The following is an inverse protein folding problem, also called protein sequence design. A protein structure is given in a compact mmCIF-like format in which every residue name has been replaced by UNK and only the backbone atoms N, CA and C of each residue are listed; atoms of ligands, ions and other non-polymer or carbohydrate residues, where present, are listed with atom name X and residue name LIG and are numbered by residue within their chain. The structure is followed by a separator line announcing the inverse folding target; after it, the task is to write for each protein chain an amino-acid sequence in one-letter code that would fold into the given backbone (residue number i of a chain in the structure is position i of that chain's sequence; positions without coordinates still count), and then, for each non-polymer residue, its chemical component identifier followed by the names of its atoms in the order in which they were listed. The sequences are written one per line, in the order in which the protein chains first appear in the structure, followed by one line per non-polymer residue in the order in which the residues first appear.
data_IF_408488687823
#
_entry.id   IF_408488687823
#
_cell.length_a   1.000
_cell.length_b   1.000
_cell.length_c   1.000
_cell.angle_alpha   90.00
_cell.angle_beta   90.00
_cell.angle_gamma   90.00
#
_symmetry.space_group_name_H-M   'P 1'
#
loop_
_entity.id
_entity.type
_entity.pdbx_description
1 polymer ?
#
# COMPACT_ATOMS: atom_id res chain seq x y z
N UNK A 1 -7.65 -15.76 20.31
CA UNK A 1 -8.25 -15.04 18.78
C UNK A 1 -8.16 -14.00 18.10
N UNK A 2 -7.56 -13.95 17.05
CA UNK A 2 -7.10 -12.70 16.50
C UNK A 2 -7.72 -11.38 15.85
N UNK A 3 -8.32 -10.58 16.18
CA UNK A 3 -10.05 -9.68 16.01
C UNK A 3 -9.66 -8.07 16.18
N UNK A 4 -10.66 -7.58 15.11
CA UNK A 4 -10.80 -5.86 15.53
C UNK A 4 -11.94 -5.51 15.78
N UNK A 5 -11.98 -4.91 16.94
CA UNK A 5 -13.79 -4.77 16.87
C UNK A 5 -13.62 -3.37 16.72
N UNK A 6 -15.18 -2.62 15.99
CA UNK A 6 -15.42 -0.95 15.52
C UNK A 6 -16.35 -1.01 16.34
N UNK A 7 -15.87 0.09 17.26
CA UNK A 7 -16.87 0.95 18.42
C UNK A 7 -17.12 2.38 17.61
N UNK A 8 -18.74 2.60 17.59
CA UNK A 8 -19.32 3.99 17.29
C UNK A 8 -18.90 4.67 18.14
N UNK A 9 -19.04 5.65 17.84
CA UNK A 9 -18.92 7.61 18.26
C UNK A 9 -20.05 7.48 19.55
N UNK A 10 -20.74 6.54 20.24
CA UNK A 10 -21.55 6.44 21.20
C UNK A 10 -20.79 5.35 21.72
N UNK A 11 -19.89 4.81 21.56
CA UNK A 11 -19.08 3.58 22.84
C UNK A 11 -19.96 1.96 22.33
N UNK A 12 -20.72 1.89 21.46
CA UNK A 12 -21.51 0.93 20.99
C UNK A 12 -20.55 -0.05 20.17
N UNK A 13 -20.60 -1.41 20.10
CA UNK A 13 -20.05 -2.06 19.26
C UNK A 13 -20.85 -2.69 17.84
N UNK A 14 -20.34 -2.04 16.69
CA UNK A 14 -21.04 -2.18 15.68
C UNK A 14 -20.68 -3.45 14.76
N UNK A 15 -19.40 -3.76 15.15
CA UNK A 15 -18.73 -4.73 13.99
C UNK A 15 -17.46 -6.06 15.14
N UNK A 16 -17.10 -7.04 14.82
CA UNK A 16 -16.59 -7.97 15.00
C UNK A 16 -15.69 -8.52 14.04
N UNK A 17 -14.91 -8.52 13.74
CA UNK A 17 -13.98 -9.20 12.62
C UNK A 17 -12.75 -9.78 13.12
N UNK A 18 -12.99 -11.58 12.72
CA UNK A 18 -12.35 -12.36 13.25
C UNK A 18 -11.27 -12.47 11.95
N UNK A 19 -9.55 -12.75 12.43
CA UNK A 19 -8.21 -12.01 11.37
C UNK A 19 -7.92 -13.15 11.24
N UNK A 20 -8.32 -14.39 12.37
CA UNK A 20 -7.38 -15.76 11.88
C UNK A 20 -7.62 -16.65 10.77
N UNK A 21 -8.47 -16.91 10.13
CA UNK A 21 -8.62 -17.22 9.18
C UNK A 21 -7.98 -17.16 8.07
N UNK A 22 -8.04 -15.90 8.18
CA UNK A 22 -7.03 -15.24 7.00
C UNK A 22 -6.07 -15.36 6.97
N UNK A 23 -5.11 -14.80 8.00
CA UNK A 23 -4.30 -15.12 8.65
C UNK A 23 -3.17 -16.65 8.82
N UNK A 24 -3.66 -17.39 8.40
CA UNK A 24 -4.00 -18.71 8.30
C UNK A 24 -3.71 -19.26 7.19
N UNK A 25 -4.43 -18.87 6.48
CA UNK A 25 -4.30 -19.01 4.91
C UNK A 25 -3.36 -18.54 4.46
N UNK A 26 -2.90 -17.49 4.97
CA UNK A 26 -1.53 -17.10 4.23
C UNK A 26 -0.28 -17.61 4.47
N UNK A 27 -0.57 -18.40 5.66
CA UNK A 27 0.77 -19.09 6.73
C UNK A 27 0.59 -20.56 6.22
N UNK A 28 -0.41 -21.23 5.02
CA UNK A 28 -0.69 -22.16 4.58
C UNK A 28 0.50 -22.92 4.04
N UNK A 29 1.41 -22.34 3.25
CA UNK A 29 2.58 -23.02 2.92
C UNK A 29 3.82 -22.50 3.47
N UNK A 30 3.60 -22.31 4.97
CA UNK A 30 4.96 -22.35 5.70
C UNK A 30 5.16 -23.53 6.22
N UNK A 31 6.21 -24.42 6.57
CA UNK A 31 6.44 -25.20 7.69
C UNK A 31 5.55 -25.24 8.80
N UNK A 32 5.79 -26.04 9.56
CA UNK A 32 4.31 -26.58 10.45
C UNK A 32 5.20 -25.69 12.17
N UNK A 33 6.75 -26.45 12.19
CA UNK A 33 7.53 -24.93 13.12
C UNK A 33 7.51 -23.68 12.61
N UNK A 34 7.44 -23.01 12.06
CA UNK A 34 7.57 -21.85 11.49
C UNK A 34 5.98 -20.85 11.76
N UNK A 35 5.26 -21.88 11.10
CA UNK A 35 3.72 -21.74 11.64
C UNK A 35 3.02 -21.51 12.60
N UNK A 36 3.15 -22.44 13.29
CA UNK A 36 3.38 -22.80 14.77
C UNK A 36 3.74 -21.47 15.95
N UNK A 37 5.34 -20.80 15.55
CA UNK A 37 5.66 -19.99 16.27
C UNK A 37 5.06 -18.90 15.48
N UNK A 38 5.01 -18.48 14.31
CA UNK A 38 3.94 -17.08 13.98
C UNK A 38 2.57 -17.03 14.73
N UNK A 39 2.17 -18.05 14.81
CA UNK A 39 0.48 -18.51 15.34
C UNK A 39 0.66 -18.25 16.90
N UNK A 40 1.52 -18.68 17.55
CA UNK A 40 1.80 -18.30 18.98
C UNK A 40 1.89 -17.01 19.73
N UNK A 41 2.45 -16.08 18.67
CA UNK A 41 2.72 -14.64 19.03
C UNK A 41 1.97 -14.15 18.45
N UNK A 42 1.08 -14.27 17.70
CA UNK A 42 0.21 -13.39 16.62
C UNK A 42 -0.59 -12.37 17.15
N UNK A 43 -0.81 -10.94 16.50
CA UNK A 43 -1.57 -9.81 17.38
C UNK A 43 -1.56 -8.97 16.31
N UNK A 44 -2.59 -8.17 16.20
CA UNK A 44 -3.21 -6.63 15.29
C UNK A 44 -1.10 -5.89 15.36
N UNK A 45 -0.22 -5.61 14.83
CA UNK A 45 0.71 -4.67 15.54
C UNK A 45 0.61 -3.35 15.02
N UNK A 46 -0.39 -2.86 13.39
CA UNK A 46 -0.79 -1.82 13.15
C UNK A 46 -1.59 -1.97 12.52
N UNK A 47 -2.52 -0.84 12.34
CA UNK A 47 -3.94 -0.21 11.66
C UNK A 47 -3.94 1.15 10.74
N UNK A 48 -4.49 0.93 9.62
CA UNK A 48 -4.58 2.15 8.80
C UNK A 48 -5.99 2.51 8.28
N UNK A 49 -6.48 3.59 8.20
CA UNK A 49 -7.80 2.99 7.64
C UNK A 49 -7.35 4.34 6.29
N UNK A 50 -7.62 3.98 4.91
CA UNK A 50 -6.60 4.90 3.93
C UNK A 50 -8.06 4.44 2.91
N UNK A 51 -8.92 5.71 2.60
CA UNK A 51 -9.60 5.43 1.73
C UNK A 51 -11.04 4.57 2.08
N UNK A 52 -11.50 3.49 1.31
CA UNK A 52 -12.29 2.92 1.64
C UNK A 52 -12.55 1.17 1.95
N UNK A 53 -10.48 1.30 2.22
CA UNK A 53 -10.02 0.42 2.99
C UNK A 53 -9.07 0.61 4.64
N UNK A 54 -9.93 -0.60 5.51
CA UNK A 54 -8.97 -0.81 6.11
C UNK A 54 -7.28 -1.53 6.37
N UNK A 55 -6.31 -1.36 6.54
CA UNK A 55 -5.42 -1.82 6.61
C UNK A 55 -4.79 -2.77 7.51
N UNK A 56 -4.29 -3.67 7.69
CA UNK A 56 -3.97 -4.61 8.98
C UNK A 56 -2.67 -5.22 8.70
N UNK A 57 -1.49 -5.11 9.98
CA UNK A 57 -0.56 -5.38 9.65
C UNK A 57 -0.43 -6.55 11.05
N UNK A 58 0.04 -7.61 11.02
CA UNK A 58 0.09 -8.49 11.78
C UNK A 58 1.91 -8.87 12.29
N UNK A 59 1.68 -9.23 13.31
CA UNK A 59 2.85 -9.88 14.09
C UNK A 59 3.62 -11.22 13.22
N UNK A 60 3.08 -11.40 12.45
CA UNK A 60 3.77 -12.76 11.71
C UNK A 60 4.25 -12.31 10.05
N UNK A 61 3.68 -10.78 10.17
CA UNK A 61 4.07 -10.24 8.69
C UNK A 61 3.30 -10.21 7.68
N UNK A 62 1.77 -10.54 8.12
CA UNK A 62 0.97 -10.68 7.21
C UNK A 62 0.65 -9.64 7.37
N UNK A 63 0.00 -9.25 5.98
CA UNK A 63 -0.81 -8.04 5.45
C UNK A 63 -2.49 -7.97 5.22
N UNK A 64 -3.53 -7.53 5.69
CA UNK A 64 -4.90 -7.80 5.28
C UNK A 64 -5.04 -6.70 5.41
N UNK A 65 -6.65 -6.54 4.38
CA UNK A 65 -7.66 -5.72 4.38
C UNK A 65 -8.67 -6.17 4.47
N UNK A 66 -9.52 -5.11 5.25
CA UNK A 66 -11.02 -5.36 4.26
C UNK A 66 -11.84 -3.79 4.54
N UNK A 67 -12.94 -4.03 3.74
CA UNK A 67 -13.61 -2.67 3.36
C UNK A 67 -14.21 -1.94 4.54
N UNK A 68 -13.70 -0.19 4.45
CA UNK A 68 -14.17 0.53 5.39
C UNK A 68 -15.49 0.39 5.99
N UNK A 69 -16.16 0.39 4.88
CA UNK A 69 -18.11 0.97 4.19
C UNK A 69 -18.53 -0.32 4.24
N UNK A 70 -19.91 0.16 5.02
CA UNK A 70 -20.35 -1.33 4.96
C UNK A 70 -21.13 -1.74 6.59
N UNK A 71 -20.16 -1.18 7.87
CA UNK A 71 -20.69 -1.87 9.19
C UNK A 71 -21.68 -1.50 9.66
N UNK A 72 -22.75 -0.52 8.94
CA UNK A 72 -23.94 0.12 9.77
C UNK A 72 -25.55 -0.40 8.98
N UNK A 73 -25.36 -1.62 8.36
CA UNK A 73 -26.33 -2.00 7.66
C UNK A 73 -26.92 -3.61 8.58
N UNK A 74 -26.20 -3.95 9.16
CA UNK A 74 -26.10 -4.74 9.94
C UNK A 74 -25.77 -6.47 9.24
N UNK A 75 -24.88 -6.81 9.57
CA UNK A 75 -23.82 -8.07 10.07
C UNK A 75 -23.57 -8.37 7.88
N UNK A 76 -22.69 -7.66 7.86
CA UNK A 76 -21.88 -8.27 6.37
C UNK A 76 -20.92 -9.32 6.74
N UNK A 77 -20.63 -10.03 6.62
CA UNK A 77 -19.57 -11.70 6.89
C UNK A 77 -18.38 -10.15 6.33
N UNK A 78 -17.73 -9.60 7.11
CA UNK A 78 -16.71 -9.04 6.58
C UNK A 78 -15.27 -10.27 6.64
N UNK A 79 -15.19 -10.25 5.28
CA UNK A 79 -13.76 -11.52 4.97
C UNK A 79 -12.51 -10.75 4.66
N UNK A 80 -11.38 -10.59 5.90
CA UNK A 80 -10.20 -10.05 5.54
C UNK A 80 -9.81 -10.75 4.26
N UNK A 81 -9.16 -9.93 3.48
CA UNK A 81 -8.01 -10.24 2.15
C UNK A 81 -6.75 -9.84 2.22
N UNK A 82 -6.46 -11.32 2.40
CA UNK A 82 -4.57 -11.40 2.85
C UNK A 82 -4.07 -10.98 1.26
N UNK A 83 -2.84 -10.00 1.69
CA UNK A 83 -2.28 -9.60 0.81
C UNK A 83 -0.85 -10.83 0.73
N UNK A 84 -0.32 -11.04 -0.50
CA UNK A 84 0.61 -12.04 -0.45
C UNK A 84 1.88 -11.86 -0.40
N UNK A 85 2.31 -9.99 -0.68
CA UNK A 85 3.76 -10.00 -0.16
C UNK A 85 3.32 -9.14 1.30
N UNK A 86 3.76 -9.45 1.95
CA UNK A 86 4.32 -8.78 3.36
C UNK A 86 5.88 -9.20 4.32
N UNK A 87 5.88 -9.00 5.78
CA UNK A 87 7.02 -8.93 6.62
C UNK A 87 7.56 -10.44 6.65
N UNK A 88 8.90 -10.86 6.85
CA UNK A 88 9.11 -12.14 7.37
C UNK A 88 9.28 -12.10 9.01
N UNK A 89 8.86 -10.51 9.53
CA UNK A 89 8.23 -10.48 10.88
C UNK A 89 7.47 -9.17 11.32
N UNK A 90 7.42 -8.72 12.14
CA UNK A 90 6.49 -7.98 12.81
C UNK A 90 6.46 -6.69 11.99
N UNK A 91 4.94 -6.21 11.26
CA UNK A 91 4.77 -5.02 10.34
C UNK A 91 4.61 -3.91 11.31
N UNK A 92 5.31 -3.22 11.36
CA UNK A 92 5.78 -2.23 12.76
C UNK A 92 4.85 -1.02 12.24
N UNK A 93 4.75 -0.74 10.92
CA UNK A 93 4.24 0.39 10.35
C UNK A 93 3.17 0.70 9.74
N UNK A 94 1.61 1.37 9.61
CA UNK A 94 1.57 1.42 8.42
C UNK A 94 1.06 2.86 7.95
N UNK A 95 1.49 3.82 7.06
CA UNK A 95 1.30 4.64 6.51
C UNK A 95 0.70 5.07 5.06
N UNK A 96 -0.07 5.81 4.80
CA UNK A 96 -0.17 6.23 2.97
C UNK A 96 0.61 7.90 3.18
N UNK A 97 0.73 8.17 1.39
CA UNK A 97 1.07 9.23 0.88
C UNK A 97 -0.23 9.85 0.32
N UNK A 98 -0.33 10.75 0.17
CA UNK A 98 -0.77 11.45 -1.39
C UNK A 98 -0.23 12.52 -1.83
N UNK A 99 -0.07 11.96 -3.00
CA UNK A 99 0.55 12.51 -4.03
C UNK A 99 -0.23 13.28 -5.36
N UNK A 100 -0.48 14.38 -5.35
CA UNK A 100 -0.95 15.27 -6.39
C UNK A 100 0.16 15.38 -7.37
N UNK A 101 -0.26 14.79 -8.73
CA UNK A 101 0.22 15.65 -9.93
C UNK A 101 1.40 15.18 -10.45
N UNK A 102 1.90 14.05 -10.21
CA UNK A 102 3.28 13.37 -10.73
C UNK A 102 2.82 12.72 -12.02
N UNK A 103 2.19 13.62 -12.95
CA UNK A 103 2.46 13.20 -14.77
C UNK A 103 3.46 12.50 -14.71
N UNK A 104 3.42 11.45 -14.56
CA UNK A 104 4.49 10.44 -15.26
C UNK A 104 4.55 10.38 -16.91
N UNK A 105 5.29 11.54 -16.94
CA UNK A 105 5.87 12.29 -18.43
C UNK A 105 7.61 12.03 -18.57
N UNK A 106 7.90 10.35 -18.92
CA UNK A 106 9.23 10.68 -19.59
C UNK A 106 10.43 10.11 -18.80
N UNK A 107 10.51 8.34 -19.05
CA UNK A 107 11.57 7.60 -18.79
C UNK A 107 12.07 8.21 -20.41
N UNK A 108 12.78 9.16 -20.36
CA UNK A 108 13.47 9.55 -22.16
C UNK A 108 14.59 10.29 -21.16
N UNK A 109 16.21 8.96 -21.27
CA UNK A 109 17.33 9.40 -21.02
C UNK A 109 17.72 10.22 -22.42
N UNK A 110 18.07 11.54 -22.54
CA UNK A 110 18.98 12.09 -23.16
C UNK A 110 19.80 12.71 -22.86
N UNK A 111 20.86 12.12 -22.91
CA UNK A 111 22.27 12.97 -22.43
C UNK A 111 23.28 13.51 -23.20
N UNK A 112 23.41 14.52 -23.18
CA UNK A 112 24.37 15.85 -23.65
C UNK A 112 23.98 16.26 -25.20
N UNK A 113 24.89 17.23 -25.22
CA UNK A 113 24.94 18.79 -24.61
C UNK A 113 25.29 19.70 -25.65
N UNK A 114 25.52 21.09 -25.35
CA UNK A 114 26.21 21.99 -25.81
C UNK A 114 26.27 22.19 -27.32
N UNK A 115 25.82 23.40 -27.70
CA UNK A 115 26.84 24.52 -29.30
C UNK A 115 26.04 24.78 -30.26
N UNK A 116 25.60 26.20 -29.90
CA UNK A 116 26.09 27.66 -31.27
C UNK A 116 25.20 27.45 -32.39
N UNK A 117 25.23 28.07 -33.27
CA UNK A 117 24.96 29.49 -33.32
C UNK A 117 24.09 30.45 -34.47
N UNK A 118 23.97 31.65 -34.30
CA UNK A 118 23.51 32.54 -35.21
C UNK A 118 22.08 32.51 -36.00
N UNK A 119 21.37 33.47 -36.47
CA UNK A 119 21.71 34.92 -36.87
C UNK A 119 20.25 35.79 -36.61
N UNK A 120 20.13 37.02 -36.40
CA UNK A 120 19.11 37.61 -36.90
C UNK A 120 18.57 38.07 -37.60
N UNK A 121 17.19 38.68 -37.90
CA UNK A 121 16.22 39.36 -38.51
C UNK A 121 14.78 40.14 -37.51
N UNK A 122 14.56 41.24 -38.09
CA UNK A 122 14.06 42.34 -37.75
C UNK A 122 12.62 42.68 -38.06
N UNK A 123 11.27 42.60 -37.87
CA UNK A 123 10.28 43.37 -38.40
C UNK A 123 8.88 43.42 -37.42
N UNK A 124 8.44 44.65 -37.37
CA UNK A 124 7.19 45.30 -36.55
C UNK A 124 6.01 45.19 -37.14
N UNK A 125 5.13 46.01 -35.85
CA UNK A 125 3.77 45.79 -36.20
C UNK A 125 2.82 45.05 -35.59
N UNK A 126 1.66 45.36 -34.73
CA UNK A 126 0.88 46.15 -34.30
C UNK A 126 -0.88 44.61 -34.16
N UNK A 127 -1.31 44.68 -32.83
CA UNK A 127 -3.06 44.68 -33.35
C UNK A 127 -3.57 43.98 -33.77
N UNK A 128 -3.64 42.79 -33.35
CA UNK A 128 -5.50 42.54 -33.67
C UNK A 128 -6.36 41.80 -32.38
N UNK A 129 -6.91 42.01 -31.66
CA UNK A 129 -8.44 41.90 -31.13
C UNK A 129 -8.82 40.23 -31.60
N UNK A 130 -9.24 39.19 -30.40
CA UNK A 130 -9.91 38.28 -30.48
C UNK A 130 -10.03 37.69 -29.12
N UNK A 131 -11.41 37.52 -28.56
CA UNK A 131 -12.20 37.20 -27.26
C UNK A 131 -11.50 35.48 -27.81
N UNK A 132 -10.83 34.73 -27.26
CA UNK A 132 -11.70 33.10 -27.18
C UNK A 132 -11.34 32.86 -25.66
N UNK A 133 -12.47 33.38 -24.15
CA UNK A 133 -12.64 31.96 -23.24
C UNK A 133 -12.47 31.14 -23.82
N UNK A 134 -11.23 30.28 -23.64
CA UNK A 134 -11.03 28.69 -23.42
C UNK A 134 -11.35 28.55 -22.16
N UNK A 135 -12.52 28.06 -21.77
CA UNK A 135 -12.78 26.97 -21.05
C UNK A 135 -11.79 26.11 -20.28
N UNK A 136 -10.72 25.96 -20.18
CA UNK A 136 -10.12 24.84 -19.76
C UNK A 136 -10.62 24.53 -18.39
N UNK A 137 -11.53 23.05 -19.09
CA UNK A 137 -11.63 22.71 -18.08
C UNK A 137 -11.02 22.08 -17.10
N UNK A 138 -11.49 22.12 -15.75
CA UNK A 138 -9.90 21.79 -14.54
C UNK A 138 -9.80 20.55 -14.84
N UNK A 139 -8.37 19.92 -15.40
CA UNK A 139 -7.89 19.11 -15.43
C UNK A 139 -8.33 18.53 -14.14
N UNK A 140 -9.15 17.43 -13.88
CA UNK A 140 -8.81 16.49 -12.38
C UNK A 140 -7.46 16.04 -12.14
N UNK A 141 -6.75 17.14 -11.39
CA UNK A 141 -5.38 15.87 -10.71
C UNK A 141 -5.99 15.00 -10.07
N UNK A 142 -5.72 13.45 -10.68
CA UNK A 142 -5.79 11.94 -10.55
C UNK A 142 -4.62 12.27 -9.53
N UNK A 143 -5.37 12.22 -7.89
CA UNK A 143 -4.57 12.48 -6.66
C UNK A 143 -4.05 10.52 -6.87
N UNK A 144 -2.89 10.41 -6.80
CA UNK A 144 -2.63 8.97 -6.25
C UNK A 144 -2.14 8.33 -4.90
N UNK A 145 -2.54 7.57 -4.46
CA UNK A 145 -2.34 7.77 -2.89
C UNK A 145 -1.49 5.89 -2.73
N UNK A 146 -0.19 6.44 -2.55
CA UNK A 146 0.55 5.04 -1.95
C UNK A 146 0.47 4.55 -0.40
N UNK A 147 0.00 3.14 -0.06
CA UNK A 147 0.10 2.74 1.06
C UNK A 147 1.55 2.22 1.60
N UNK A 148 2.29 2.64 2.87
CA UNK A 148 3.71 1.57 2.88
C UNK A 148 3.27 1.15 4.38
N UNK A 149 3.64 0.04 4.02
CA UNK A 149 4.15 -0.97 5.65
C UNK A 149 5.72 -1.09 5.91
N UNK A 150 6.23 -0.73 7.11
CA UNK A 150 7.38 -0.91 7.55
C UNK A 150 7.44 -2.56 8.68
N UNK A 151 8.38 -3.19 8.13
CA UNK A 151 8.77 -4.32 8.99
C UNK A 151 9.91 -5.00 8.70
N UNK A 152 10.42 -5.99 9.54
CA UNK A 152 11.07 -6.75 9.40
C UNK A 152 11.41 -8.02 8.15
N UNK A 153 12.60 -7.47 7.16
CA UNK A 153 12.26 -8.42 6.02
C UNK A 153 11.15 -8.12 4.66
N UNK A 154 11.18 -8.85 4.03
CA UNK A 154 10.13 -9.19 2.53
C UNK A 154 9.89 -11.02 2.98
N UNK A 155 8.55 -10.94 2.53
CA UNK A 155 8.02 -12.41 2.25
C UNK A 155 7.12 -12.33 1.28
N UNK A 156 7.05 -13.34 0.52
CA UNK A 156 5.85 -14.15 -0.24
C UNK A 156 5.36 -14.99 0.24
N UNK A 157 4.26 -15.09 0.65
CA UNK A 157 3.59 -16.17 0.88
C UNK A 157 2.88 -17.05 0.14
N UNK A 158 2.75 -16.69 -1.39
CA UNK A 158 2.88 -17.59 -1.77
C UNK A 158 3.63 -19.14 -2.06
N UNK A 159 4.84 -18.46 -2.07
CA UNK A 159 6.31 -19.11 -2.20
C UNK A 159 6.97 -19.77 -1.01
N UNK A 160 6.43 -19.14 0.21
CA UNK A 160 7.28 -19.50 1.34
C UNK A 160 7.23 -21.33 1.41
N UNK A 161 7.44 -22.50 0.60
CA UNK A 161 7.15 -23.29 1.07
C UNK A 161 8.34 -24.08 0.12
N UNK A 162 8.71 -23.13 -0.64
CA UNK A 162 9.46 -23.65 -1.63
C UNK A 162 11.26 -22.82 -1.91
N UNK A 163 11.36 -21.99 -1.60
CA UNK A 163 12.65 -20.93 -1.21
C UNK A 163 13.48 -21.20 -0.03
N UNK A 164 12.96 -22.13 1.13
CA UNK A 164 13.99 -21.60 2.34
C UNK A 164 14.69 -22.82 2.61
N UNK A 165 14.88 -23.91 1.98
CA UNK A 165 15.74 -24.96 1.91
C UNK A 165 17.62 -24.83 1.92
N UNK A 166 17.95 -23.48 1.31
CA UNK A 166 19.34 -23.57 1.30
C UNK A 166 20.17 -22.18 1.95
N UNK A 167 20.11 -20.57 1.37
CA UNK A 167 20.84 -19.89 1.91
C UNK A 167 20.22 -18.32 2.25
N UNK A 168 19.02 -18.27 2.70
CA UNK A 168 18.22 -16.72 2.70
C UNK A 168 17.91 -16.70 4.37
N UNK A 169 17.19 -17.99 4.59
CA UNK A 169 16.49 -18.03 6.32
C UNK A 169 16.96 -17.44 7.32
N UNK A 170 16.77 -16.42 7.19
CA UNK A 170 17.33 -15.28 8.99
C UNK A 170 18.05 -14.64 8.71
N UNK A 171 18.56 -14.04 7.16
CA UNK A 171 19.33 -13.37 6.55
C UNK A 171 18.90 -11.73 6.63
N UNK A 172 17.18 -11.95 6.26
CA UNK A 172 16.07 -11.28 5.87
C UNK A 172 15.80 -10.32 7.52
N UNK A 173 15.63 -11.32 8.44
CA UNK A 173 15.25 -10.80 9.30
C UNK A 173 15.16 -10.18 10.12
N UNK A 174 16.66 -9.62 10.16
CA UNK A 174 17.35 -8.06 10.86
C UNK A 174 17.32 -7.60 10.24
N UNK A 175 16.76 -7.09 8.80
CA UNK A 175 17.04 -5.63 7.87
C UNK A 175 15.48 -5.22 7.56
N UNK A 176 15.33 -4.21 7.90
CA UNK A 176 14.23 -3.65 7.60
C UNK A 176 13.19 -3.05 6.30
N UNK A 177 12.70 -3.40 6.04
CA UNK A 177 11.90 -3.14 4.56
C UNK A 177 10.61 -2.25 4.76
N UNK A 178 10.67 -2.14 3.27
CA UNK A 178 9.31 -0.93 3.45
C UNK A 178 8.47 -1.70 2.32
N UNK A 179 7.43 -1.76 2.14
CA UNK A 179 6.65 -2.33 1.20
C UNK A 179 5.35 -1.15 0.63
N UNK A 180 5.52 -0.85 -0.42
CA UNK A 180 5.06 0.07 -1.16
C UNK A 180 3.61 -0.10 -2.11
N UNK A 181 2.54 0.07 -2.14
CA UNK A 181 1.60 -0.14 -2.73
C UNK A 181 0.53 1.12 -3.41
N UNK A 182 0.28 1.05 -4.55
CA UNK A 182 -0.44 2.29 -5.01
C UNK A 182 -1.84 1.65 -4.70
N UNK A 183 -2.77 2.64 -4.66
CA UNK A 183 -3.83 2.45 -4.49
C UNK A 183 -5.06 3.67 -4.85
#
# INVERSE_FOLDING_TARGET
TIQIKFQHFSHQLIAEVNLAPAVNKMLSNCDEIIRQHKAACLRVTSLLSCRDLIWIGTSAGVLLTIPAQGFEKGVQNVVPTGIPHGHTGHVRFLTFVETSGLSAEGSGSSTGSAGRDNESTVSSNEYRSHSSTKHTKPKSESSTILVISGGDGYEDFRNSGANSLSEIAGREDSTNHLLIWQI
#
